data_IF_044792330513
#
_entry.id   IF_044792330513
#
_cell.length_a   1.000
_cell.length_b   1.000
_cell.length_c   1.000
_cell.angle_alpha   90.00
_cell.angle_beta   90.00
_cell.angle_gamma   90.00
#
_symmetry.space_group_name_H-M   'P 1'
#
loop_
_entity.id
_entity.type
_entity.pdbx_description
1 polymer ?
#
# COMPACT_ATOMS: atom_id res chain seq x y z
N UNK A 1 -0.78 8.54 -5.29
CA UNK A 1 -2.28 8.28 -5.88
C UNK A 1 -3.18 8.50 -4.68
N UNK A 2 -4.30 9.03 -5.18
CA UNK A 2 -5.51 9.06 -3.82
C UNK A 2 -6.53 8.82 -4.56
N UNK A 3 -7.68 7.82 -3.67
CA UNK A 3 -9.10 7.25 -3.62
C UNK A 3 -9.75 7.63 -2.66
N UNK A 4 -11.02 7.87 -2.81
CA UNK A 4 -11.81 7.90 -1.88
C UNK A 4 -12.86 6.97 -1.71
N UNK A 5 -13.55 6.08 -1.37
CA UNK A 5 -14.10 5.07 -0.63
C UNK A 5 -15.43 5.04 0.04
N UNK A 6 -16.54 4.52 0.09
CA UNK A 6 -17.54 4.72 1.26
C UNK A 6 -16.77 3.17 2.11
N UNK A 7 -17.09 3.46 3.41
CA UNK A 7 -16.35 2.51 4.48
C UNK A 7 -17.23 1.05 4.78
N UNK A 8 -17.15 0.40 3.55
CA UNK A 8 -17.98 -1.18 3.41
C UNK A 8 -16.74 -1.95 3.13
N UNK A 9 -17.31 -3.12 3.03
CA UNK A 9 -16.19 -3.89 3.02
C UNK A 9 -16.08 -4.69 1.53
N UNK A 10 -17.08 -4.07 0.50
CA UNK A 10 -16.57 -4.39 -1.10
C UNK A 10 -15.50 -3.32 -1.47
N UNK A 11 -15.77 -2.22 -0.90
CA UNK A 11 -14.65 -1.05 -0.89
C UNK A 11 -13.70 -1.41 -0.59
N UNK A 12 -13.01 -2.39 0.62
CA UNK A 12 -11.55 -3.20 0.77
C UNK A 12 -10.88 -3.74 -0.72
N UNK A 13 -11.64 -4.57 -1.27
CA UNK A 13 -11.51 -5.59 -2.23
C UNK A 13 -10.82 -4.22 -3.62
N UNK A 14 -11.79 -3.43 -3.65
CA UNK A 14 -12.37 -2.44 -4.49
C UNK A 14 -10.54 -2.18 -4.44
N UNK A 15 -10.25 -1.63 -3.70
CA UNK A 15 -9.28 -0.33 -3.04
C UNK A 15 -8.09 -1.37 -3.61
N UNK A 16 -7.94 -2.46 -2.82
CA UNK A 16 -7.13 -3.79 -3.12
C UNK A 16 -6.63 -3.53 -4.36
N UNK A 17 -7.54 -3.54 -5.43
CA UNK A 17 -7.42 -3.75 -6.77
C UNK A 17 -6.37 -2.36 -7.39
N UNK A 18 -7.22 -1.40 -7.05
CA UNK A 18 -6.18 0.14 -7.25
C UNK A 18 -5.17 -0.16 -7.29
N UNK A 19 -4.75 -0.63 -5.81
CA UNK A 19 -3.42 -0.40 -4.99
C UNK A 19 -2.51 -0.78 -5.88
N UNK A 20 -2.99 -2.40 -6.17
CA UNK A 20 -1.95 -3.24 -7.09
C UNK A 20 -2.04 -2.45 -8.45
N UNK A 21 -2.67 -2.06 -9.12
CA UNK A 21 -2.54 -1.41 -10.26
C UNK A 21 -2.04 -0.62 -10.09
N UNK A 22 -1.74 0.64 -8.95
CA UNK A 22 -0.57 2.00 -8.95
C UNK A 22 0.34 1.21 -8.91
N UNK A 23 0.51 0.32 -7.94
CA UNK A 23 1.83 -0.46 -7.73
C UNK A 23 2.71 -0.75 -9.01
N UNK A 24 1.78 -1.57 -9.97
CA UNK A 24 2.63 -2.06 -10.71
C UNK A 24 2.69 -0.85 -11.99
N UNK A 25 2.19 0.31 -12.33
CA UNK A 25 2.52 0.58 -12.78
C UNK A 25 3.66 2.23 -12.12
N UNK A 26 3.95 2.03 -11.22
CA UNK A 26 4.90 2.33 -10.44
C UNK A 26 6.12 1.16 -10.45
N UNK A 27 6.40 -0.16 -10.93
CA UNK A 27 7.15 -1.24 -11.10
C UNK A 27 8.03 -1.72 -10.14
N UNK A 28 6.79 -1.50 -8.59
CA UNK A 28 7.17 -2.16 -7.89
C UNK A 28 6.80 -3.56 -7.54
N UNK A 29 7.86 -4.51 -7.38
CA UNK A 29 7.85 -6.18 -7.14
C UNK A 29 6.74 -6.51 -6.54
N UNK A 30 6.06 -7.92 -6.71
CA UNK A 30 4.95 -8.78 -6.54
C UNK A 30 4.68 -8.87 -5.18
N UNK A 31 5.66 -8.86 -4.69
CA UNK A 31 5.99 -9.47 -2.72
C UNK A 31 5.90 -7.99 -2.15
N UNK A 32 5.63 -6.79 -2.69
CA UNK A 32 5.67 -5.54 -2.16
C UNK A 32 4.35 -5.03 -2.27
N UNK A 33 3.46 -5.82 -3.69
CA UNK A 33 2.28 -5.47 -4.00
C UNK A 33 1.36 -5.62 -2.84
N UNK A 34 1.66 -7.49 -2.81
CA UNK A 34 1.31 -8.51 -1.80
C UNK A 34 0.89 -7.82 -0.43
N UNK A 35 2.38 -7.22 -0.01
CA UNK A 35 2.03 -6.84 1.40
C UNK A 35 1.55 -5.41 1.73
N UNK A 36 1.47 -4.82 0.81
CA UNK A 36 0.95 -3.50 0.72
C UNK A 36 -0.54 -3.70 0.37
N UNK A 37 -1.27 -4.64 -0.31
CA UNK A 37 -2.75 -5.11 -0.20
C UNK A 37 -3.51 -5.58 1.57
N UNK A 38 -2.04 -6.35 1.98
CA UNK A 38 -3.01 -7.19 2.94
C UNK A 38 -2.15 -5.54 4.36
N UNK A 39 -1.59 -5.06 4.01
CA UNK A 39 -1.24 -3.77 5.13
C UNK A 39 -2.61 -2.71 5.16
N UNK A 40 -3.10 -2.62 3.57
CA UNK A 40 -4.45 -1.52 3.26
C UNK A 40 -5.57 -2.55 3.30
N UNK A 41 -5.88 -3.78 3.83
CA UNK A 41 -7.11 -4.44 4.37
C UNK A 41 -7.00 -4.28 5.70
N UNK A 42 -5.95 -4.66 6.54
CA UNK A 42 -5.36 -4.56 8.08
C UNK A 42 -5.96 -2.94 8.14
N UNK A 43 -5.51 -2.24 7.79
CA UNK A 43 -5.78 -0.94 8.01
C UNK A 43 -7.44 -0.21 7.76
N UNK A 44 -8.10 -0.73 6.51
CA UNK A 44 -9.58 -0.40 6.31
C UNK A 44 -10.53 -1.04 7.31
N UNK A 45 -10.03 -2.39 7.62
CA UNK A 45 -10.86 -3.74 8.13
C UNK A 45 -11.65 -3.01 9.42
N UNK A 46 -10.96 -2.39 10.34
CA UNK A 46 -11.16 -1.99 11.53
C UNK A 46 -12.34 -0.52 11.44
N UNK A 47 -11.80 0.08 10.28
CA UNK A 47 -12.37 1.49 9.91
C UNK A 47 -14.22 0.91 8.97
N UNK A 48 -14.10 -0.22 8.59
CA UNK A 48 -15.24 -0.21 8.22
C UNK A 48 -16.60 -1.24 8.56
N UNK A 49 -15.55 -1.27 10.14
CA UNK A 49 -16.36 -1.96 11.34
C UNK A 49 -16.93 -0.95 12.10
N UNK A 50 -16.40 0.20 11.76
CA UNK A 50 -17.45 1.38 12.85
C UNK A 50 -18.28 1.99 12.43
N UNK A 51 -19.11 2.43 13.06
CA UNK A 51 -20.29 2.98 12.71
C UNK A 51 -20.75 4.14 12.86
N UNK A 52 -19.40 5.01 12.66
CA UNK A 52 -19.56 6.56 12.83
C UNK A 52 -18.51 6.95 11.32
N UNK A 53 -17.68 5.78 11.01
CA UNK A 53 -17.16 5.92 9.71
C UNK A 53 -17.59 5.76 8.62
N UNK A 54 -17.93 6.57 7.68
CA UNK A 54 -18.45 6.67 6.44
C UNK A 54 -18.06 6.47 5.03
N UNK A 55 -16.80 7.37 5.24
CA UNK A 55 -15.94 7.36 3.94
C UNK A 55 -14.63 7.17 4.71
N UNK A 56 -13.38 6.71 3.63
CA UNK A 56 -12.21 6.69 3.93
C UNK A 56 -11.65 7.45 2.44
N UNK A 57 -10.31 8.08 2.79
CA UNK A 57 -9.46 8.78 1.37
C UNK A 57 -8.00 7.64 2.01
N UNK A 58 -7.48 7.05 1.12
CA UNK A 58 -6.47 6.16 0.66
C UNK A 58 -5.58 7.14 -0.08
N UNK A 59 -4.07 7.37 0.14
CA UNK A 59 -3.50 7.98 -0.44
C UNK A 59 -1.93 6.87 -0.33
N UNK A 60 -1.20 6.38 -1.43
CA UNK A 60 -0.25 5.75 -1.77
C UNK A 60 0.57 6.61 -2.23
N UNK A 61 2.14 6.71 -2.05
CA UNK A 61 2.93 7.46 -2.56
C UNK A 61 5.03 6.88 -2.03
N UNK A 62 5.57 7.22 -2.83
CA UNK A 62 7.21 6.92 -2.63
C UNK A 62 6.90 7.53 -1.14
N UNK A 63 7.63 6.54 -0.02
CA UNK A 63 8.37 7.14 1.02
C UNK A 63 9.34 7.84 0.88
N UNK A 64 9.24 9.68 1.38
CA UNK A 64 9.90 10.93 1.75
C UNK A 64 11.34 10.73 2.34
N UNK A 65 11.25 9.18 3.54
CA UNK A 65 12.30 9.44 4.65
C UNK A 65 12.94 7.76 4.40
N UNK A 66 12.39 6.93 3.52
CA UNK A 66 12.78 5.05 3.23
C UNK A 66 12.82 5.31 2.15
N UNK A 67 14.18 5.14 1.60
CA UNK A 67 14.49 5.30 0.13
C UNK A 67 14.07 3.92 -0.34
N UNK A 68 13.19 3.17 -1.65
CA UNK A 68 12.64 2.57 -1.95
C UNK A 68 11.48 1.77 -0.65
N UNK A 69 10.48 2.92 -0.53
CA UNK A 69 9.70 2.04 0.69
C UNK A 69 8.39 2.79 -0.46
N UNK A 70 7.00 2.49 0.17
CA UNK A 70 5.82 2.76 -0.12
C UNK A 70 5.12 3.62 0.93
N UNK A 71 4.41 4.64 1.35
CA UNK A 71 3.62 5.24 2.43
C UNK A 71 2.56 4.46 1.95
N UNK A 72 1.19 4.05 2.46
CA UNK A 72 0.46 4.33 2.75
C UNK A 72 -0.05 4.93 4.27
N UNK A 73 -1.42 5.61 3.58
CA UNK A 73 -2.15 6.73 4.32
C UNK A 73 -3.53 6.70 4.02
N UNK A 74 -3.92 6.44 5.45
CA UNK A 74 -5.85 6.61 5.37
C UNK A 74 -6.14 7.78 6.32
N UNK A 75 -6.94 8.04 5.64
CA UNK A 75 -7.45 9.49 6.48
C UNK A 75 -9.31 9.38 6.43
N UNK A 76 -10.28 9.10 7.69
CA UNK A 76 -11.47 9.32 8.10
C UNK A 76 -12.27 10.69 8.38
N UNK A 77 -10.99 11.76 8.35
CA UNK A 77 -11.95 13.16 8.89
C UNK A 77 -11.28 12.58 10.52
N UNK A 78 -11.61 12.15 10.67
CA UNK A 78 -11.31 12.33 12.80
C UNK A 78 -10.08 11.76 13.08
N UNK A 79 -9.79 10.52 11.90
CA UNK A 79 -8.75 9.32 12.22
C UNK A 79 -7.63 9.58 11.00
N UNK A 80 -5.95 9.72 11.14
CA UNK A 80 -5.33 9.69 10.13
C UNK A 80 -4.06 8.06 10.83
N UNK A 81 -4.37 7.33 9.79
CA UNK A 81 -3.25 6.08 9.83
C UNK A 81 -2.35 6.40 8.74
N UNK A 82 -1.01 5.87 9.51
CA UNK A 82 0.13 5.49 8.15
C UNK A 82 0.80 4.76 8.79
N UNK A 83 1.35 4.12 7.06
CA UNK A 83 2.23 2.58 7.43
C UNK A 83 3.22 2.79 6.34
N UNK A 84 4.66 2.64 6.82
CA UNK A 84 5.59 2.15 5.44
C UNK A 84 5.82 1.05 5.18
N UNK A 85 6.02 0.56 4.01
CA UNK A 85 6.01 -0.62 3.59
C UNK A 85 7.55 -0.78 2.73
N UNK A 86 8.52 -1.37 2.91
CA UNK A 86 9.51 -1.45 2.59
C UNK A 86 10.07 -2.30 0.96
N UNK A 87 10.35 -1.91 0.24
CA UNK A 87 10.91 -2.22 -1.34
C UNK A 87 12.15 -2.95 -1.06
N UNK A 88 12.10 -5.04 -0.63
CA UNK A 88 13.04 -5.57 -0.85
C UNK A 88 14.07 -5.28 -1.58
N UNK A 89 15.29 -4.81 -1.66
CA UNK A 89 15.95 -4.32 -3.32
C UNK A 89 16.35 -5.45 -3.60
N UNK A 90 16.22 -5.58 -5.31
CA UNK A 90 16.40 -6.88 -5.91
C UNK A 90 17.79 -7.32 -5.48
N UNK A 91 18.14 -8.21 -5.27
CA UNK A 91 19.59 -8.67 -4.81
C UNK A 91 20.39 -8.60 -5.94
N UNK A 92 21.64 -7.81 -6.12
CA UNK A 92 22.37 -7.38 -7.22
C UNK A 92 22.49 -8.77 -7.84
N UNK A 93 22.70 -9.26 -9.00
CA UNK A 93 23.01 -9.92 -9.75
C UNK A 93 24.31 -10.38 -9.56
N UNK A 94 24.33 -11.78 -8.94
CA UNK A 94 25.23 -12.35 -7.97
C UNK A 94 26.69 -12.11 -9.32
N UNK A 95 27.79 -11.63 -8.96
CA UNK A 95 28.73 -11.45 -10.20
C UNK A 95 28.97 -12.88 -10.02
N UNK A 96 28.73 -13.36 -10.76
CA UNK A 96 29.16 -15.10 -11.54
C UNK A 96 29.96 -14.03 -12.58
N UNK A 97 30.84 -13.59 -12.50
CA UNK A 97 32.28 -13.02 -12.94
C UNK A 97 33.88 -13.47 -12.19
N UNK A 98 33.92 -14.99 -11.46
CA UNK A 98 35.25 -15.43 -10.79
C UNK A 98 35.59 -16.88 -11.54
N UNK A 99 36.01 -16.61 -12.62
CA UNK A 99 36.75 -17.21 -12.71
C UNK A 99 37.16 -18.83 -13.75
N UNK A 100 37.39 -18.77 -14.82
CA UNK A 100 38.73 -20.04 -15.59
C UNK A 100 37.42 -20.51 -16.76
#
# INVERSE_FOLDING_TARGET
MYVCMPADHDSIRHTQRVVAAELRLQHCPPEQIADTQRVVADLLGPLCQAEDVRQYGLTIQQSPTTPGAVRVSVNTGDTNLQREIPIPRPRPPTDDIQGL
#
